data_IF_435026515645
#
_entry.id   IF_435026515645
#
_cell.length_a   1.000
_cell.length_b   1.000
_cell.length_c   1.000
_cell.angle_alpha   90.00
_cell.angle_beta   90.00
_cell.angle_gamma   90.00
#
_symmetry.space_group_name_H-M   'P 1'
#
loop_
_entity.id
_entity.type
_entity.pdbx_description
1 polymer ?
#
# COMPACT_ATOMS: atom_id res chain seq x y z
N UNK A 1 31.33 34.80 29.28
CA UNK A 1 30.23 33.80 29.33
C UNK A 1 29.48 33.37 28.02
N UNK A 2 29.69 32.37 27.98
CA UNK A 2 28.93 31.55 27.11
C UNK A 2 27.95 31.12 26.87
N UNK A 3 27.65 31.81 25.39
CA UNK A 3 26.17 31.70 25.14
C UNK A 3 25.95 31.07 24.59
N UNK A 4 24.60 29.92 25.74
CA UNK A 4 24.45 28.52 24.57
C UNK A 4 23.13 28.89 23.61
N UNK A 5 23.36 28.57 22.35
CA UNK A 5 22.69 28.34 21.58
C UNK A 5 21.47 27.46 21.25
N UNK A 6 20.26 27.48 21.51
CA UNK A 6 19.67 26.37 21.18
C UNK A 6 19.31 26.24 19.92
N UNK A 7 19.45 24.63 19.73
CA UNK A 7 19.13 24.01 18.60
C UNK A 7 17.62 23.48 18.07
N UNK A 8 17.65 24.31 16.64
CA UNK A 8 16.87 24.48 16.15
C UNK A 8 15.86 22.95 16.43
N UNK A 9 14.47 22.67 17.27
CA UNK A 9 13.73 21.85 17.31
C UNK A 9 12.81 21.72 16.07
N UNK A 10 13.26 20.66 15.53
CA UNK A 10 13.34 20.13 14.04
C UNK A 10 11.77 19.42 14.29
N UNK A 11 11.37 20.37 12.88
CA UNK A 11 9.66 19.49 12.92
C UNK A 11 9.20 18.59 13.18
N UNK A 12 8.51 18.62 14.46
CA UNK A 12 8.23 16.81 14.59
C UNK A 12 7.45 16.24 13.00
N UNK A 13 8.04 15.42 12.30
CA UNK A 13 7.21 14.53 11.43
C UNK A 13 5.95 14.00 12.10
N UNK A 14 5.06 14.72 11.44
CA UNK A 14 3.95 14.26 11.52
C UNK A 14 3.88 12.97 11.93
N UNK A 15 3.94 12.32 13.15
CA UNK A 15 3.91 10.86 13.35
C UNK A 15 2.67 10.37 13.05
N UNK A 16 3.14 9.77 11.85
CA UNK A 16 1.94 8.53 11.16
C UNK A 16 1.93 7.52 12.06
N UNK A 17 1.33 7.13 12.64
CA UNK A 17 1.25 5.60 13.68
C UNK A 17 0.19 5.01 13.05
N UNK A 18 0.36 3.73 13.49
CA UNK A 18 -0.15 2.44 12.12
C UNK A 18 -1.71 3.10 12.53
N UNK A 19 -2.66 3.42 13.47
CA UNK A 19 -3.86 4.17 13.04
C UNK A 19 -4.35 4.48 11.85
N UNK A 20 -3.58 5.41 11.77
CA UNK A 20 -3.56 6.04 10.91
C UNK A 20 -3.07 5.39 9.06
N UNK A 21 -2.16 4.51 9.64
CA UNK A 21 -2.58 3.99 7.83
C UNK A 21 -2.85 2.53 7.86
N UNK A 22 -3.22 2.16 9.05
CA UNK A 22 -5.06 1.45 8.98
C UNK A 22 -6.34 1.94 8.36
N UNK A 23 -6.35 2.96 8.69
CA UNK A 23 -7.09 4.16 8.30
C UNK A 23 -7.23 4.80 7.06
N UNK A 24 -6.00 4.52 6.63
CA UNK A 24 -5.52 5.00 4.98
C UNK A 24 -5.74 3.64 4.19
N UNK A 25 -5.38 2.43 4.68
CA UNK A 25 -5.74 0.84 3.64
C UNK A 25 -6.94 1.17 3.61
N UNK A 26 -7.74 1.40 4.78
CA UNK A 26 -9.35 1.42 4.38
C UNK A 26 -10.04 1.81 3.26
N UNK A 27 -9.73 3.64 3.49
CA UNK A 27 -9.70 4.48 2.39
C UNK A 27 -9.14 4.12 0.69
N UNK A 28 -8.05 3.81 0.95
CA UNK A 28 -7.53 3.75 -0.47
C UNK A 28 -7.98 2.39 -0.77
N UNK A 29 -8.66 1.22 -0.54
CA UNK A 29 -9.37 0.03 -0.73
C UNK A 29 -10.55 0.63 -1.62
N UNK A 30 -11.36 1.27 -0.68
CA UNK A 30 -12.66 2.24 -1.45
C UNK A 30 -12.49 2.84 -2.73
N UNK A 31 -11.27 3.45 -2.88
CA UNK A 31 -10.90 4.44 -3.96
C UNK A 31 -10.68 3.30 -4.87
N UNK A 32 -9.56 2.13 -4.90
CA UNK A 32 -9.42 1.69 -5.89
C UNK A 32 -10.33 0.93 -6.34
N UNK A 33 -11.19 0.39 -5.67
CA UNK A 33 -12.37 -0.12 -6.15
C UNK A 33 -13.47 0.68 -6.85
N UNK A 34 -13.54 1.90 -6.67
CA UNK A 34 -14.18 2.99 -7.43
C UNK A 34 -13.68 3.41 -8.98
N UNK A 35 -12.33 3.37 -8.13
CA UNK A 35 -10.96 4.03 -9.63
C UNK A 35 -10.03 3.38 -9.67
N UNK A 36 -9.56 2.44 -10.21
CA UNK A 36 -8.17 1.99 -9.87
C UNK A 36 -7.14 2.56 -10.44
N UNK A 37 -7.29 3.90 -10.02
CA UNK A 37 -6.18 4.58 -11.06
C UNK A 37 -4.69 4.87 -10.24
N UNK A 38 -3.60 4.58 -11.28
CA UNK A 38 -2.04 4.10 -10.61
C UNK A 38 -1.67 4.84 -9.42
N UNK A 39 -2.06 6.08 -8.82
CA UNK A 39 -2.15 7.05 -7.25
C UNK A 39 -2.78 6.28 -6.05
N UNK A 40 -3.62 5.68 -6.32
CA UNK A 40 -4.80 4.75 -5.72
C UNK A 40 -4.19 3.80 -5.63
N UNK A 41 -3.35 3.05 -6.43
CA UNK A 41 -2.94 1.78 -6.31
C UNK A 41 -1.78 1.73 -5.43
N UNK A 42 -0.74 2.68 -5.57
CA UNK A 42 0.62 3.48 -5.06
C UNK A 42 -0.09 3.73 -3.44
N UNK A 43 -0.83 4.16 -3.14
CA UNK A 43 -0.95 4.81 -1.49
C UNK A 43 -0.87 3.79 -1.73
N UNK A 44 -2.45 2.39 -1.86
CA UNK A 44 -3.01 1.49 -0.91
C UNK A 44 -1.51 0.58 -0.88
N UNK A 45 -0.69 0.68 -1.37
CA UNK A 45 0.68 -0.45 -1.34
C UNK A 45 1.75 0.59 -0.20
N UNK A 46 1.37 2.03 -0.21
CA UNK A 46 2.47 2.40 0.78
C UNK A 46 1.99 2.07 2.01
N UNK A 47 0.33 2.42 2.49
CA UNK A 47 -0.25 1.78 3.49
C UNK A 47 0.14 0.27 4.10
N UNK A 48 -0.82 -0.99 3.21
CA UNK A 48 -0.55 -2.28 3.17
C UNK A 48 0.91 -1.93 3.93
N UNK A 49 2.16 -1.55 2.95
CA UNK A 49 3.68 -1.92 3.21
C UNK A 49 3.71 -1.54 4.69
N UNK A 50 3.32 -0.41 5.48
CA UNK A 50 3.73 0.47 6.57
C UNK A 50 2.78 -0.58 7.59
N UNK A 51 1.71 -0.85 7.43
CA UNK A 51 0.88 -1.59 8.41
C UNK A 51 1.90 -3.25 8.53
N UNK A 52 2.18 -3.53 7.64
CA UNK A 52 2.82 -5.08 7.50
C UNK A 52 4.06 -5.18 8.16
N UNK A 53 4.90 -3.99 8.32
CA UNK A 53 6.23 -3.45 8.73
C UNK A 53 6.34 -3.27 9.99
N UNK A 54 5.07 -2.86 10.70
CA UNK A 54 4.86 -2.48 12.09
C UNK A 54 4.25 -4.01 12.95
N UNK A 55 3.39 -4.41 12.16
CA UNK A 55 2.94 -5.82 12.41
C UNK A 55 4.70 -6.88 12.78
N UNK A 56 5.19 -7.08 11.81
CA UNK A 56 6.29 -7.56 11.65
C UNK A 56 7.42 -7.26 12.79
N UNK A 57 7.49 -6.16 13.10
CA UNK A 57 8.20 -5.20 14.20
C UNK A 57 7.69 -6.14 15.57
N UNK A 58 6.50 -6.20 15.45
CA UNK A 58 5.37 -6.67 16.98
C UNK A 58 5.38 -7.92 17.34
N UNK A 59 5.38 -8.66 16.03
CA UNK A 59 5.33 -10.10 16.67
C UNK A 59 6.62 -10.79 17.25
N UNK A 60 8.03 -9.90 17.14
CA UNK A 60 9.07 -10.25 18.06
C UNK A 60 9.53 -9.68 19.23
N UNK A 61 8.14 -9.10 19.79
CA UNK A 61 7.78 -8.39 21.36
C UNK A 61 6.55 -8.69 22.10
N UNK A 62 5.74 -9.22 21.41
CA UNK A 62 4.00 -9.41 21.84
C UNK A 62 3.86 -10.69 21.15
N UNK A 63 3.26 -11.81 22.20
CA UNK A 63 2.93 -12.98 21.41
C UNK A 63 1.50 -12.93 20.85
N UNK A 64 0.94 -12.00 20.46
CA UNK A 64 -0.49 -11.64 20.58
C UNK A 64 -0.96 -12.25 18.24
N UNK A 65 -1.62 -13.36 18.40
CA UNK A 65 -1.62 -13.58 17.15
C UNK A 65 -2.39 -12.37 16.22
N UNK A 66 -2.43 -11.31 16.51
CA UNK A 66 -3.37 -10.09 16.02
C UNK A 66 -1.98 -9.99 15.15
N UNK A 67 -1.29 -9.28 15.35
CA UNK A 67 -0.19 -8.99 14.50
C UNK A 67 0.44 -10.07 13.44
N UNK A 68 0.84 -11.29 13.56
CA UNK A 68 0.65 -12.51 12.18
C UNK A 68 -0.42 -12.41 11.58
N UNK A 69 -2.06 -12.28 12.17
CA UNK A 69 -3.10 -11.54 11.13
C UNK A 69 -3.07 -10.61 10.47
N UNK A 70 -2.58 -9.51 10.71
CA UNK A 70 -2.61 -8.27 10.21
C UNK A 70 -1.43 -8.48 9.12
N UNK A 71 -0.30 -9.00 9.49
CA UNK A 71 0.76 -9.04 7.95
C UNK A 71 -0.02 -10.22 6.99
N UNK A 72 -0.20 -10.96 7.34
CA UNK A 72 -0.94 -11.49 6.40
C UNK A 72 -2.39 -11.89 5.72
N UNK A 73 -2.90 -11.36 6.51
CA UNK A 73 -4.19 -10.44 5.36
C UNK A 73 -4.25 -9.96 4.00
N UNK A 74 -3.55 -8.88 4.08
CA UNK A 74 -3.12 -8.29 2.78
C UNK A 74 -2.12 -8.54 2.30
N UNK A 75 -1.45 -10.11 2.49
CA UNK A 75 -0.29 -10.70 1.94
C UNK A 75 -1.06 -10.99 0.07
N UNK A 76 -1.74 -11.23 -0.41
CA UNK A 76 -2.03 -11.82 -1.74
C UNK A 76 -2.68 -10.44 -2.26
N UNK A 77 -3.65 -9.37 -1.35
CA UNK A 77 -3.77 -8.40 -2.28
C UNK A 77 -2.55 -7.34 -2.65
N UNK A 78 -1.52 -7.38 -1.84
CA UNK A 78 -0.35 -6.85 -1.90
C UNK A 78 0.60 -7.10 -2.62
N UNK A 79 0.55 -8.70 -3.44
CA UNK A 79 1.40 -9.07 -4.12
C UNK A 79 0.45 -8.99 -5.96
N UNK A 80 -0.55 -9.00 -5.75
CA UNK A 80 -1.66 -8.40 -6.72
C UNK A 80 -1.03 -6.72 -7.01
N UNK A 81 -1.18 -5.89 -6.35
CA UNK A 81 -1.17 -4.66 -6.34
C UNK A 81 0.33 -4.27 -6.89
N UNK A 82 0.88 -5.26 -6.37
CA UNK A 82 2.56 -5.12 -6.92
C UNK A 82 2.59 -5.70 -8.69
N UNK A 83 2.56 -6.42 -9.09
CA UNK A 83 2.42 -7.12 -10.21
C UNK A 83 1.70 -6.01 -11.52
N UNK A 84 0.78 -5.26 -10.81
CA UNK A 84 -0.07 -4.41 -11.51
C UNK A 84 0.85 -3.04 -11.75
N UNK A 85 1.33 -2.86 -10.37
CA UNK A 85 2.07 -1.52 -10.23
C UNK A 85 3.31 -1.05 -11.29
N UNK A 86 4.42 -2.98 -10.72
CA UNK A 86 4.99 -2.93 -11.60
C UNK A 86 4.77 -2.78 -13.74
N UNK A 87 4.23 -3.22 -13.77
CA UNK A 87 3.59 -3.21 -15.39
C UNK A 87 3.23 -1.78 -16.00
N UNK A 88 2.85 -1.02 -14.48
CA UNK A 88 2.25 0.43 -15.33
C UNK A 88 4.06 1.13 -15.48
N UNK A 89 4.85 0.88 -14.68
CA UNK A 89 5.85 1.44 -13.97
C UNK A 89 7.23 1.24 -15.51
N UNK A 90 6.85 0.10 -15.47
CA UNK A 90 7.54 -0.77 -16.77
C UNK A 90 7.58 0.27 -18.07
N UNK A 91 6.22 0.48 -18.58
CA UNK A 91 5.50 0.46 -19.62
C UNK A 91 5.98 2.24 -19.32
N UNK A 92 5.57 3.29 -18.46
CA UNK A 92 6.31 4.05 -17.80
C UNK A 92 7.55 4.83 -18.61
N UNK A 93 8.30 3.53 -17.95
CA UNK A 93 10.25 3.54 -18.42
C UNK A 93 10.26 3.12 -20.11
N UNK A 94 9.64 2.19 -20.32
CA UNK A 94 10.17 2.32 -22.07
C UNK A 94 9.85 3.45 -22.94
N UNK A 95 8.41 3.95 -22.68
CA UNK A 95 8.10 5.40 -23.29
C UNK A 95 9.19 6.25 -23.08
N UNK A 96 9.74 6.29 -21.64
CA UNK A 96 11.10 7.23 -21.72
C UNK A 96 12.47 6.57 -22.02
N UNK A 97 12.53 5.41 -22.72
CA UNK A 97 14.47 5.00 -22.52
C UNK A 97 13.98 4.06 -24.18
N UNK A 98 13.16 4.61 -25.54
CA UNK A 98 13.34 4.38 -26.58
C UNK A 98 12.42 5.30 -26.94
N UNK A 99 12.52 5.44 -28.69
CA UNK A 99 11.63 6.38 -29.68
C UNK A 99 10.15 5.44 -29.97
N UNK A 100 9.35 5.74 -30.43
CA UNK A 100 8.18 4.94 -30.51
C UNK A 100 8.22 3.99 -31.70
N UNK A 101 9.40 4.66 -32.85
CA UNK A 101 9.71 3.91 -33.77
C UNK A 101 10.65 2.39 -33.71
N UNK A 102 10.87 2.69 -31.96
CA UNK A 102 11.58 1.27 -31.75
C UNK A 102 11.36 0.09 -31.68
N UNK A 103 11.21 -1.06 -32.24
CA UNK A 103 10.56 -1.99 -32.55
C UNK A 103 10.47 -2.86 -31.16
N UNK A 104 11.58 -3.04 -30.58
CA UNK A 104 11.66 -3.40 -29.02
C UNK A 104 10.41 -2.86 -28.13
N UNK A 105 10.66 -1.10 -28.52
CA UNK A 105 9.36 -0.87 -27.36
C UNK A 105 8.05 -0.94 -28.27
N UNK A 106 7.77 -0.85 -29.39
CA UNK A 106 6.49 -1.38 -30.40
C UNK A 106 5.93 -2.74 -29.33
N UNK A 107 6.81 -3.44 -29.41
CA UNK A 107 6.69 -5.03 -28.92
C UNK A 107 6.56 -4.99 -27.43
N UNK A 108 7.20 -4.30 -26.13
CA UNK A 108 7.26 -4.08 -24.76
C UNK A 108 5.75 -3.41 -24.73
N UNK A 109 5.17 -1.92 -25.24
CA UNK A 109 4.23 -2.18 -25.07
C UNK A 109 3.10 -2.83 -25.15
N UNK A 110 2.93 -3.27 -26.34
CA UNK A 110 2.08 -4.47 -26.56
C UNK A 110 1.80 -5.29 -25.57
N UNK A 111 3.32 -5.82 -25.12
CA UNK A 111 2.70 -7.14 -23.90
C UNK A 111 2.11 -6.34 -22.82
N UNK A 112 2.83 -5.06 -22.49
CA UNK A 112 2.38 -4.47 -21.23
C UNK A 112 0.92 -4.13 -21.36
N UNK A 113 0.17 -3.48 -22.53
CA UNK A 113 -1.53 -3.24 -22.76
C UNK A 113 -1.98 -4.33 -22.63
N UNK A 114 -1.51 -5.53 -23.21
CA UNK A 114 -2.14 -6.64 -23.33
C UNK A 114 -2.65 -7.82 -21.63
N UNK A 115 -1.35 -7.37 -21.03
CA UNK A 115 -1.40 -7.61 -19.83
C UNK A 115 -2.09 -6.92 -18.58
N UNK A 116 -2.14 -5.10 -18.59
CA UNK A 116 -2.04 -4.99 -17.52
C UNK A 116 -4.00 -4.69 -17.09
N UNK A 117 -4.75 -5.37 -18.29
CA UNK A 117 -6.22 -5.20 -18.32
C UNK A 117 -6.78 -6.72 -16.77
N UNK A 118 -5.46 -7.71 -17.17
CA UNK A 118 -5.81 -8.94 -16.42
C UNK A 118 -5.03 -8.60 -14.69
N UNK A 119 -4.20 -7.81 -14.91
CA UNK A 119 -3.22 -7.35 -13.67
C UNK A 119 -4.42 -6.63 -12.79
N UNK A 120 -5.29 -5.43 -13.54
CA UNK A 120 -6.19 -4.95 -12.91
C UNK A 120 -7.66 -5.46 -12.48
N UNK A 121 -7.88 -6.46 -13.44
CA UNK A 121 -9.10 -7.06 -12.61
C UNK A 121 -8.64 -8.07 -11.38
N UNK A 122 -7.77 -8.19 -11.55
CA UNK A 122 -7.10 -8.97 -10.32
C UNK A 122 -6.73 -8.83 -9.16
N UNK A 123 -6.03 -7.16 -9.66
CA UNK A 123 -5.91 -6.20 -8.33
C UNK A 123 -7.14 -5.67 -7.25
N UNK A 124 -8.29 -5.55 -8.32
CA UNK A 124 -9.95 -5.02 -7.71
C UNK A 124 -10.44 -6.23 -7.14
N UNK A 125 -10.44 -7.58 -7.61
CA UNK A 125 -11.49 -8.62 -7.14
C UNK A 125 -10.61 -8.89 -5.86
N UNK A 126 -9.24 -8.60 -5.43
CA UNK A 126 -8.43 -8.69 -4.31
C UNK A 126 -8.92 -8.00 -3.30
N UNK A 127 -8.63 -6.73 -3.51
CA UNK A 127 -9.44 -5.39 -2.99
C UNK A 127 -10.53 -5.69 -2.58
N UNK A 128 -11.50 -6.22 -3.43
CA UNK A 128 -13.42 -6.48 -2.76
C UNK A 128 -12.99 -7.91 -1.61
N UNK A 129 -12.05 -8.46 -1.82
CA UNK A 129 -12.35 -10.02 -0.69
C UNK A 129 -11.65 -8.90 0.17
N UNK A 130 -10.33 -8.43 0.52
CA UNK A 130 -9.95 -7.68 1.49
C UNK A 130 -10.78 -6.83 2.20
N UNK A 131 -11.79 -5.94 1.66
CA UNK A 131 -12.71 -5.38 2.19
C UNK A 131 -13.85 -5.43 2.91
N UNK A 132 -14.27 -7.00 2.31
CA UNK A 132 -15.51 -7.77 2.59
C UNK A 132 -14.98 -8.45 3.74
N UNK A 133 -13.58 -8.83 4.57
CA UNK A 133 -13.23 -9.19 5.79
C UNK A 133 -12.53 -8.18 6.45
N UNK A 134 -12.40 -6.60 6.19
CA UNK A 134 -11.86 -5.62 7.47
C UNK A 134 -12.93 -5.67 7.78
N UNK A 135 -14.31 -5.41 8.34
CA UNK A 135 -15.16 -4.67 8.99
C UNK A 135 -14.64 -6.20 10.56
N UNK A 136 -14.18 -7.24 9.92
CA UNK A 136 -14.13 -7.80 11.61
C UNK A 136 -12.72 -7.34 12.04
N UNK A 137 -12.06 -6.63 11.71
CA UNK A 137 -10.66 -6.05 12.29
C UNK A 137 -10.75 -4.66 12.87
N UNK A 138 -12.11 -4.08 12.68
CA UNK A 138 -12.10 -3.03 13.28
C UNK A 138 -12.41 -2.50 15.17
N UNK A 139 -11.25 -1.81 15.85
CA UNK A 139 -11.00 -1.83 17.03
C UNK A 139 -12.34 -1.21 18.08
N UNK A 140 -13.42 -0.59 17.12
CA UNK A 140 -14.55 -0.14 17.78
C UNK A 140 -15.68 -1.27 18.35
N UNK A 141 -14.99 -2.53 18.22
CA UNK A 141 -15.93 -3.30 19.21
C UNK A 141 -15.07 -3.70 20.87
N UNK A 142 -14.33 -2.59 21.01
CA UNK A 142 -13.43 -2.85 22.30
C UNK A 142 -13.14 -1.20 22.96
N UNK A 143 -14.59 -0.53 22.92
CA UNK A 143 -15.06 0.40 23.77
C UNK A 143 -14.84 -0.11 24.88
N UNK A 144 -14.12 -0.69 25.67
CA UNK A 144 -14.20 -0.86 27.18
C UNK A 144 -12.45 -1.08 27.82
N UNK A 145 -12.00 -0.38 27.84
CA UNK A 145 -10.77 -0.07 28.72
C UNK A 145 -10.90 1.79 29.01
N UNK A 146 -11.61 2.02 29.60
CA UNK A 146 -11.66 3.12 30.70
C UNK A 146 -12.30 2.86 32.08
N UNK A 147 -11.27 2.83 32.92
CA UNK A 147 -11.18 2.31 34.42
C UNK A 147 -10.06 2.00 34.62
#
# INVERSE_FOLDING_TARGET
MATVTPLPSGSHPEHRGLSFWMDRVINELENVRSSPDPDAIHDLRVAIRRCRSVAAAMEEVDPDPAWLAMRKLPRKLFRGLGALRDAQVMDDWVKKLAPETDPVRMHLQTAFETNEPKLRENAIRLAGRLAYSAPALSPRARGGLGG
#
